data_IF_036251491588
#
_entry.id   IF_036251491588
#
_cell.length_a   1.000
_cell.length_b   1.000
_cell.length_c   1.000
_cell.angle_alpha   90.00
_cell.angle_beta   90.00
_cell.angle_gamma   90.00
#
_symmetry.space_group_name_H-M   'P 1'
#
loop_
_entity.id
_entity.type
_entity.pdbx_description
1 polymer ?
#
# COMPACT_ATOMS: atom_id res chain seq x y z
N UNK A 1 19.69 0.62 18.17
CA UNK A 1 20.00 1.65 17.51
C UNK A 1 19.61 2.39 17.07
N UNK A 2 20.36 4.02 16.86
CA UNK A 2 19.78 4.72 16.05
C UNK A 2 20.06 4.85 14.83
N UNK A 3 19.32 4.81 13.61
CA UNK A 3 19.92 4.75 12.01
C UNK A 3 20.21 6.43 12.08
N UNK A 4 20.90 6.79 10.58
CA UNK A 4 20.75 8.18 9.98
C UNK A 4 19.47 9.12 10.36
N UNK A 5 19.23 10.11 11.50
CA UNK A 5 18.45 10.56 11.12
C UNK A 5 17.86 12.05 10.62
N UNK A 6 19.43 12.37 9.51
CA UNK A 6 19.08 13.18 8.72
C UNK A 6 18.19 12.23 7.32
N UNK A 7 18.33 10.96 7.25
CA UNK A 7 18.22 10.35 5.99
C UNK A 7 16.69 9.90 6.14
N UNK A 8 16.67 9.73 7.79
CA UNK A 8 14.93 9.23 8.07
C UNK A 8 14.07 10.57 8.13
N UNK A 9 14.44 11.62 8.37
CA UNK A 9 13.75 13.00 8.15
C UNK A 9 13.64 13.42 6.71
N UNK A 10 14.64 12.96 5.87
CA UNK A 10 14.61 13.34 4.39
C UNK A 10 13.46 12.69 3.83
N UNK A 11 13.62 10.82 3.96
CA UNK A 11 12.52 10.15 3.90
C UNK A 11 11.14 10.26 3.68
N UNK A 12 10.88 11.09 5.02
CA UNK A 12 9.47 10.95 5.54
C UNK A 12 8.80 12.39 4.99
N UNK A 13 10.24 13.29 4.71
CA UNK A 13 9.30 14.27 3.99
C UNK A 13 9.11 14.03 2.33
N UNK A 14 9.76 13.39 1.88
CA UNK A 14 9.48 12.79 0.46
C UNK A 14 8.06 11.91 0.60
N UNK A 15 8.04 10.90 1.57
CA UNK A 15 6.59 10.26 1.80
C UNK A 15 5.88 11.09 1.72
N UNK A 16 5.43 12.09 2.49
CA UNK A 16 4.76 13.28 2.53
C UNK A 16 4.06 13.62 1.31
N UNK A 17 5.13 13.98 0.24
CA UNK A 17 5.10 14.28 -1.44
C UNK A 17 4.34 13.18 -1.80
N UNK A 18 5.22 12.09 -1.63
CA UNK A 18 4.79 10.79 -2.68
C UNK A 18 3.49 10.22 -2.75
N UNK A 19 2.76 10.59 -1.25
CA UNK A 19 1.68 9.93 -0.71
C UNK A 19 0.45 11.00 -1.35
N UNK A 20 0.74 11.96 -1.66
CA UNK A 20 -0.22 13.19 -1.98
C UNK A 20 -0.31 13.14 -3.77
N UNK A 21 0.30 12.06 -4.44
CA UNK A 21 0.34 11.64 -5.81
C UNK A 21 -1.14 10.44 -5.94
N UNK A 22 -2.67 10.56 -6.45
CA UNK A 22 -2.97 10.28 -6.92
C UNK A 22 -3.26 9.11 -7.24
N UNK A 23 -3.53 7.97 -7.21
CA UNK A 23 -3.59 6.56 -7.75
C UNK A 23 -2.24 5.79 -7.50
N UNK A 24 -1.66 6.58 -7.13
CA UNK A 24 -0.20 5.39 -6.69
C UNK A 24 0.17 4.63 -5.95
N UNK A 25 1.09 3.34 -5.99
CA UNK A 25 1.55 2.34 -5.04
C UNK A 25 1.45 3.57 -3.72
N UNK A 26 2.30 4.53 -3.60
CA UNK A 26 2.55 4.92 -2.04
C UNK A 26 1.31 5.64 -1.30
N UNK A 27 0.11 6.08 -2.36
CA UNK A 27 -0.89 6.61 -1.29
C UNK A 27 -1.85 5.55 -1.19
N UNK A 28 -1.84 4.58 -2.04
CA UNK A 28 -2.48 3.21 -1.36
C UNK A 28 -1.87 2.61 -0.37
N UNK A 29 -0.59 2.71 0.09
CA UNK A 29 0.16 1.90 0.74
C UNK A 29 0.28 2.50 1.71
N UNK A 30 -0.01 4.05 1.65
CA UNK A 30 -0.29 4.88 3.25
C UNK A 30 -2.02 5.12 3.63
N UNK A 31 -2.60 4.30 3.16
CA UNK A 31 -3.96 4.58 3.04
C UNK A 31 -4.35 3.08 4.14
N UNK A 32 -3.89 2.15 2.71
CA UNK A 32 -3.88 0.89 4.05
C UNK A 32 -3.54 1.02 5.44
N UNK A 33 -2.08 1.51 5.34
CA UNK A 33 -1.30 1.33 7.14
C UNK A 33 -2.28 2.36 7.71
N UNK A 34 -2.63 3.24 7.21
CA UNK A 34 -2.73 4.50 8.46
C UNK A 34 -4.50 4.31 8.77
N UNK A 35 -5.35 3.24 8.32
CA UNK A 35 -6.60 2.90 8.84
C UNK A 35 -6.77 2.16 10.04
N UNK A 36 -5.09 1.39 10.34
CA UNK A 36 -5.22 0.36 11.76
C UNK A 36 -3.94 1.22 12.61
N UNK A 37 -3.20 1.69 12.02
CA UNK A 37 -2.06 2.29 12.93
C UNK A 37 -1.59 3.64 12.88
N UNK A 38 -2.48 4.71 12.04
CA UNK A 38 -2.21 5.83 11.94
C UNK A 38 -1.27 6.97 11.67
N UNK A 39 -1.27 7.56 11.05
CA UNK A 39 -1.05 8.61 10.02
C UNK A 39 0.48 8.47 10.59
N UNK A 40 1.04 8.59 11.75
CA UNK A 40 2.65 8.93 12.01
C UNK A 40 3.45 7.76 11.46
N UNK A 41 3.12 6.62 11.57
CA UNK A 41 3.40 5.10 11.80
C UNK A 41 3.49 4.70 9.93
N UNK A 42 2.13 5.24 9.58
CA UNK A 42 2.06 5.07 7.80
C UNK A 42 3.36 6.03 6.73
N UNK A 43 3.30 7.28 7.25
CA UNK A 43 4.93 7.75 6.84
C UNK A 43 5.77 7.50 6.95
N UNK A 44 6.03 6.40 8.34
CA UNK A 44 7.30 6.22 8.21
C UNK A 44 7.41 4.98 7.21
N UNK A 45 6.15 3.70 7.31
CA UNK A 45 6.08 2.68 6.42
C UNK A 45 6.21 2.58 4.95
N UNK A 46 6.34 4.26 4.65
CA UNK A 46 5.96 4.55 3.57
C UNK A 46 7.49 4.93 3.18
N UNK A 47 7.82 5.57 3.99
CA UNK A 47 9.16 6.41 3.91
C UNK A 47 10.41 5.14 3.71
N UNK A 48 9.99 3.99 4.57
CA UNK A 48 10.99 2.97 4.74
C UNK A 48 10.96 1.98 3.28
N UNK A 49 8.89 2.37 2.36
CA UNK A 49 9.18 1.19 0.95
C UNK A 49 9.83 2.06 -0.11
N UNK A 50 9.82 3.37 -0.25
CA UNK A 50 10.65 4.12 -0.68
C UNK A 50 12.67 4.05 -0.77
N UNK A 51 12.30 3.89 0.33
CA UNK A 51 14.16 3.51 0.82
C UNK A 51 14.31 2.45 0.00
N UNK A 52 13.84 1.19 0.41
CA UNK A 52 13.75 -0.17 -0.38
C UNK A 52 13.60 -0.44 -1.74
N UNK A 53 12.84 0.49 -2.56
CA UNK A 53 12.78 0.90 -3.64
C UNK A 53 14.17 1.79 -4.46
N UNK A 54 14.74 2.76 -3.74
CA UNK A 54 15.51 3.33 -4.14
C UNK A 54 16.96 2.21 -4.08
N UNK A 55 16.96 1.48 -3.31
CA UNK A 55 17.76 0.61 -2.84
C UNK A 55 18.07 -0.38 -4.09
N UNK A 56 17.07 -1.04 -4.58
CA UNK A 56 16.49 -1.90 -5.92
C UNK A 56 17.08 -1.32 -6.99
N UNK A 57 16.91 -0.10 -7.35
CA UNK A 57 16.82 0.74 -8.20
C UNK A 57 18.74 0.60 -8.61
N UNK A 58 18.96 1.36 -7.74
CA UNK A 58 20.79 1.73 -7.55
C UNK A 58 21.44 0.75 -7.62
N UNK A 59 20.73 -0.69 -6.68
CA UNK A 59 21.77 -2.03 -7.38
C UNK A 59 21.01 -2.46 -8.63
N UNK A 60 19.85 -2.77 -8.71
CA UNK A 60 20.10 -3.76 -10.07
C UNK A 60 19.96 -2.79 -11.03
N UNK A 61 19.84 -1.56 -11.16
CA UNK A 61 20.04 -0.64 -12.64
C UNK A 61 18.76 -0.64 -12.98
N UNK A 62 17.55 -1.15 -12.31
CA UNK A 62 16.27 -0.78 -13.13
C UNK A 62 15.58 0.23 -12.53
N UNK A 63 14.73 0.55 -14.07
CA UNK A 63 14.02 2.04 -13.49
C UNK A 63 12.55 1.89 -13.11
N UNK A 64 12.57 2.77 -12.21
CA UNK A 64 10.94 2.60 -11.04
C UNK A 64 9.63 2.71 -11.99
N UNK A 65 8.77 1.55 -11.67
CA UNK A 65 8.01 1.39 -12.07
C UNK A 65 6.77 1.47 -11.21
N UNK A 66 5.79 2.50 -11.18
CA UNK A 66 4.62 2.81 -10.13
C UNK A 66 4.01 0.93 -10.25
N UNK A 67 3.36 0.71 -8.80
CA UNK A 67 2.31 -0.46 -9.35
C UNK A 67 1.03 -0.30 -9.32
N UNK A 68 1.20 0.87 -8.50
CA UNK A 68 -0.98 1.89 -9.21
C UNK A 68 -1.29 1.64 -7.81
N UNK A 69 -2.48 2.21 -7.74
CA UNK A 69 -3.13 2.00 -6.23
C UNK A 69 -4.15 1.25 -6.19
N UNK A 70 -4.31 0.02 -7.15
CA UNK A 70 -4.92 -1.32 -7.37
C UNK A 70 -3.84 -2.34 -6.82
N UNK A 71 -2.67 -2.04 -6.68
CA UNK A 71 -1.82 -3.07 -6.62
C UNK A 71 -2.27 -4.61 -5.55
N UNK A 72 -2.21 -3.71 -4.12
CA UNK A 72 -3.07 -4.53 -3.44
C UNK A 72 -4.19 -4.87 -3.65
N UNK A 73 -5.73 -4.35 -4.01
CA UNK A 73 -6.62 -5.38 -4.46
C UNK A 73 -6.81 -6.35 -5.10
N UNK A 74 -5.74 -6.42 -6.34
CA UNK A 74 -5.71 -7.48 -7.49
C UNK A 74 -5.00 -8.36 -6.90
N UNK A 75 -3.83 -8.21 -6.07
CA UNK A 75 -3.12 -9.30 -5.34
C UNK A 75 -3.76 -10.46 -4.78
N UNK A 76 -5.00 -10.43 -4.03
CA UNK A 76 -5.53 -11.07 -3.25
C UNK A 76 -7.08 -10.73 -3.70
N UNK A 77 -7.37 -10.40 -5.00
CA UNK A 77 -8.73 -10.60 -5.44
C UNK A 77 -9.69 -11.84 -5.08
N UNK A 78 -9.11 -13.23 -5.62
CA UNK A 78 -10.21 -14.16 -5.68
C UNK A 78 -10.59 -14.53 -4.11
N UNK A 79 -9.01 -13.94 -2.70
CA UNK A 79 -9.26 -14.33 -1.51
C UNK A 79 -10.50 -13.42 -0.75
N UNK A 80 -10.35 -12.30 -1.44
CA UNK A 80 -11.78 -11.18 -1.21
C UNK A 80 -13.14 -11.71 -1.75
N UNK A 81 -12.70 -11.52 -2.77
CA UNK A 81 -14.49 -11.98 -3.17
C UNK A 81 -14.83 -13.42 -2.55
N UNK A 82 -13.71 -14.49 -2.49
CA UNK A 82 -14.66 -15.93 -1.62
C UNK A 82 -14.78 -14.91 0.11
N UNK A 83 -13.95 -14.28 0.59
CA UNK A 83 -14.28 -13.86 1.91
C UNK A 83 -15.37 -13.39 2.17
N UNK A 84 -15.76 -12.08 0.90
CA UNK A 84 -17.23 -11.78 0.86
C UNK A 84 -18.39 -12.01 0.98
N UNK A 85 -18.46 -13.29 0.26
CA UNK A 85 -19.08 -14.05 -0.11
C UNK A 85 -19.56 -15.11 0.87
N UNK A 86 -18.27 -15.84 1.63
CA UNK A 86 -18.62 -16.24 2.61
C UNK A 86 -19.42 -15.47 3.86
N UNK A 87 -19.36 -14.44 3.95
CA UNK A 87 -19.90 -13.26 4.45
C UNK A 87 -21.16 -13.31 4.72
N UNK A 88 -21.50 -12.94 3.21
CA UNK A 88 -22.85 -12.79 2.86
C UNK A 88 -23.70 -14.25 3.13
N UNK A 89 -22.98 -15.17 3.12
CA UNK A 89 -24.11 -16.29 3.34
C UNK A 89 -23.75 -16.52 5.02
N UNK A 90 -23.43 -16.16 5.62
CA UNK A 90 -23.59 -16.43 7.17
C UNK A 90 -24.09 -15.68 7.56
N UNK A 91 -24.96 -14.43 6.42
CA UNK A 91 -25.95 -13.32 6.93
C UNK A 91 -27.07 -13.82 6.50
N UNK A 92 -27.40 -14.97 6.11
CA UNK A 92 -28.97 -15.23 5.67
C UNK A 92 -29.04 -15.18 3.28
N UNK A 93 -27.96 -14.68 3.05
CA UNK A 93 -27.89 -14.27 1.65
C UNK A 93 -27.68 -15.71 0.85
N UNK A 94 -28.91 -15.67 -0.37
CA UNK A 94 -28.93 -16.92 -1.12
C UNK A 94 -28.96 -16.99 -2.92
N UNK A 95 -29.18 -15.18 -3.12
CA UNK A 95 -29.27 -15.06 -4.30
C UNK A 95 -28.21 -14.97 -5.38
N UNK A 96 -28.58 -15.56 -6.25
CA UNK A 96 -26.87 -15.75 -7.40
C UNK A 96 -26.05 -14.62 -7.36
N UNK A 97 -24.91 -14.70 -7.02
CA UNK A 97 -23.67 -13.40 -7.33
C UNK A 97 -24.21 -13.06 -8.69
N UNK A 98 -24.99 -12.09 -8.93
CA UNK A 98 -24.99 -12.17 -10.59
C UNK A 98 -23.90 -11.15 -11.07
N UNK A 99 -23.23 -11.04 -11.68
CA UNK A 99 -22.34 -10.55 -12.27
C UNK A 99 -23.47 -9.17 -13.45
N UNK A 100 -23.57 -8.59 -12.97
CA UNK A 100 -24.57 -7.30 -13.41
C UNK A 100 -23.19 -6.71 -14.43
#
# INVERSE_FOLDING_TARGET
RKGNSLLRETLVVCAHAAVRVKSSYFSALFARISCHRGKKRAYVAVAHSMLVTIYHILKDGVKYTDLGADYYNQFNRERKIAAYLKKLKALGWEGPVVAA
#
